data_IF_445128109536
#
_entry.id   IF_445128109536
#
_cell.length_a   1.000
_cell.length_b   1.000
_cell.length_c   1.000
_cell.angle_alpha   90.00
_cell.angle_beta   90.00
_cell.angle_gamma   90.00
#
_symmetry.space_group_name_H-M   'P 1'
#
loop_
_entity.id
_entity.type
_entity.pdbx_description
1 polymer ?
#
# COMPACT_ATOMS: atom_id res chain seq x y z
N UNK A 1 -4.12 6.27 -9.24
CA UNK A 1 -4.30 7.71 -9.23
C UNK A 1 -4.69 8.12 -7.91
N UNK A 2 -4.38 9.09 -7.92
CA UNK A 2 -4.24 9.82 -6.54
C UNK A 2 -5.75 10.86 -6.61
N UNK A 3 -6.31 10.45 -5.67
CA UNK A 3 -7.84 11.71 -5.60
C UNK A 3 -8.32 11.25 -4.27
N UNK A 4 -8.91 12.79 -4.30
CA UNK A 4 -10.03 12.61 -2.84
C UNK A 4 -10.99 13.44 -2.84
N UNK A 5 -12.34 13.24 -1.86
CA UNK A 5 -13.75 13.25 -2.09
C UNK A 5 -13.30 15.18 -1.37
N UNK A 6 -13.34 15.95 -1.99
CA UNK A 6 -13.64 17.56 -1.53
C UNK A 6 -14.67 17.86 -1.27
N UNK A 7 -15.36 17.64 -1.83
CA UNK A 7 -16.99 17.96 -1.37
C UNK A 7 -18.38 16.95 -1.94
N UNK A 8 -19.33 17.01 -0.71
CA UNK A 8 -20.18 15.81 -1.41
C UNK A 8 -20.47 15.86 -3.38
N UNK A 9 -20.17 14.81 -3.67
CA UNK A 9 -20.00 14.69 -5.41
C UNK A 9 -19.15 15.21 -5.69
N UNK A 10 -18.30 15.69 -5.64
CA UNK A 10 -16.84 16.59 -5.94
C UNK A 10 -15.83 15.53 -5.73
N UNK A 11 -14.80 15.34 -6.60
CA UNK A 11 -13.80 14.69 -6.55
C UNK A 11 -12.36 15.50 -7.10
N UNK A 12 -11.33 15.89 -6.23
CA UNK A 12 -9.87 16.63 -6.60
C UNK A 12 -9.05 15.29 -7.14
N UNK A 13 -8.75 15.37 -8.48
CA UNK A 13 -7.64 14.63 -8.93
C UNK A 13 -6.33 15.37 -8.93
N UNK A 14 -5.52 14.72 -7.91
CA UNK A 14 -4.20 15.26 -8.10
C UNK A 14 -2.99 14.57 -8.58
N UNK A 15 -3.15 13.39 -9.35
CA UNK A 15 -1.99 12.58 -10.25
C UNK A 15 -2.56 12.54 -11.86
N UNK A 16 -2.37 12.95 -12.99
CA UNK A 16 -2.33 12.78 -14.49
C UNK A 16 -2.64 11.14 -14.46
N UNK A 17 -1.83 10.60 -14.01
CA UNK A 17 -2.03 8.95 -14.40
C UNK A 17 -3.19 8.26 -14.17
N UNK A 18 -3.91 8.18 -14.90
CA UNK A 18 -4.86 7.10 -14.79
C UNK A 18 -4.93 5.80 -15.45
N UNK A 19 -4.10 5.25 -15.09
CA UNK A 19 -3.82 3.91 -15.67
C UNK A 19 -4.77 2.98 -14.27
N UNK A 20 -5.29 2.13 -15.38
CA UNK A 20 -6.18 0.90 -14.33
C UNK A 20 -5.21 -0.46 -14.87
N UNK A 21 -4.56 -1.27 -13.88
CA UNK A 21 -3.79 -2.52 -13.74
C UNK A 21 -4.83 -3.72 -13.65
N UNK A 22 -5.46 -4.50 -14.50
CA UNK A 22 -6.12 -5.87 -13.35
C UNK A 22 -5.55 -7.16 -13.94
N UNK A 23 -6.27 -8.01 -13.50
CA UNK A 23 -5.69 -9.53 -13.69
C UNK A 23 -6.61 -10.69 -13.03
N UNK A 24 -6.71 -11.62 -13.91
CA UNK A 24 -7.96 -12.85 -13.33
C UNK A 24 -7.01 -13.91 -12.51
N UNK A 25 -7.19 -14.01 -11.45
CA UNK A 25 -6.29 -14.80 -10.40
C UNK A 25 -6.95 -16.70 -11.12
N UNK A 26 -7.61 -16.80 -11.98
CA UNK A 26 -8.22 -17.77 -12.32
C UNK A 26 -7.33 -17.96 -13.76
N UNK A 27 -7.03 -16.92 -14.19
CA UNK A 27 -6.12 -16.88 -15.26
C UNK A 27 -7.10 -17.02 -16.70
N UNK A 28 -8.32 -16.59 -16.80
CA UNK A 28 -9.62 -16.94 -17.91
C UNK A 28 -8.96 -15.67 -18.57
N UNK A 29 -8.37 -16.58 -19.89
CA UNK A 29 -7.80 -15.29 -21.21
C UNK A 29 -9.14 -14.49 -21.99
N UNK A 30 -9.82 -15.20 -21.87
CA UNK A 30 -11.51 -14.91 -22.44
C UNK A 30 -12.17 -13.52 -21.81
N UNK A 31 -12.30 -13.76 -20.73
CA UNK A 31 -12.84 -12.81 -19.79
C UNK A 31 -11.73 -11.43 -19.50
N UNK A 32 -10.55 -12.07 -19.52
CA UNK A 32 -9.43 -10.49 -19.62
C UNK A 32 -9.41 -9.60 -20.44
N UNK A 33 -10.03 -10.58 -22.23
CA UNK A 33 -10.13 -9.87 -23.34
C UNK A 33 -11.37 -9.27 -23.50
N UNK A 34 -12.43 -9.37 -23.01
CA UNK A 34 -13.40 -8.89 -23.15
C UNK A 34 -13.32 -7.72 -21.98
N UNK A 35 -13.38 -8.09 -20.74
CA UNK A 35 -13.17 -6.65 -19.70
C UNK A 35 -12.23 -5.33 -20.09
N UNK A 36 -11.09 -5.92 -21.07
CA UNK A 36 -10.12 -4.99 -21.85
C UNK A 36 -10.81 -4.14 -22.75
N UNK A 37 -11.73 -5.20 -23.73
CA UNK A 37 -12.48 -4.59 -24.63
C UNK A 37 -13.60 -3.37 -24.23
N UNK A 38 -14.40 -3.53 -22.94
CA UNK A 38 -15.38 -2.76 -22.11
C UNK A 38 -14.28 -1.93 -21.79
N UNK A 39 -13.45 -1.70 -20.97
CA UNK A 39 -12.70 -0.62 -20.30
C UNK A 39 -12.32 0.57 -21.54
N UNK A 40 -11.72 -0.33 -23.08
CA UNK A 40 -11.27 0.69 -24.20
C UNK A 40 -12.39 1.40 -24.51
N UNK A 41 -13.26 0.46 -24.68
CA UNK A 41 -14.63 1.52 -25.19
C UNK A 41 -15.37 2.58 -24.14
N UNK A 42 -15.07 2.64 -22.44
CA UNK A 42 -15.44 3.47 -22.25
C UNK A 42 -14.10 4.39 -22.03
N UNK A 43 -13.38 4.37 -22.97
CA UNK A 43 -11.98 5.21 -23.09
C UNK A 43 -11.44 5.37 -21.58
N UNK A 44 -11.15 4.05 -20.83
CA UNK A 44 -10.52 4.07 -19.44
C UNK A 44 -8.90 3.20 -20.07
N UNK A 45 -7.89 3.59 -19.59
CA UNK A 45 -6.73 3.12 -19.81
C UNK A 45 -6.22 2.33 -18.75
N UNK A 46 -6.41 0.83 -19.69
CA UNK A 46 -6.71 -0.32 -19.10
C UNK A 46 -5.58 -1.57 -19.19
N UNK A 47 -4.78 -1.92 -18.71
CA UNK A 47 -3.68 -2.88 -18.78
C UNK A 47 -4.06 -4.11 -18.26
N UNK A 48 -3.56 -5.27 -18.79
CA UNK A 48 -3.68 -6.75 -18.14
C UNK A 48 -2.01 -7.27 -18.33
N UNK A 49 -1.12 -7.42 -17.21
CA UNK A 49 0.43 -7.30 -17.14
C UNK A 49 0.33 -8.72 -16.55
N UNK A 50 1.32 -9.82 -17.08
CA UNK A 50 1.72 -10.96 -16.24
C UNK A 50 1.89 -10.89 -14.97
N UNK A 51 3.05 -9.45 -14.98
CA UNK A 51 2.81 -9.57 -13.05
C UNK A 51 2.02 -8.96 -12.57
N UNK A 52 0.87 -9.44 -12.61
CA UNK A 52 -0.30 -8.20 -11.91
C UNK A 52 -0.42 -8.62 -10.14
N UNK A 53 0.47 -10.10 -10.08
CA UNK A 53 0.25 -9.71 -8.53
C UNK A 53 1.38 -9.42 -7.60
N UNK A 54 2.89 -9.35 -8.59
CA UNK A 54 3.54 -8.07 -8.47
C UNK A 54 3.86 -6.99 -7.75
N UNK A 55 3.11 -6.37 -9.29
CA UNK A 55 1.99 -5.46 -9.29
C UNK A 55 1.17 -4.57 -7.72
N UNK A 56 0.56 -5.35 -7.53
CA UNK A 56 -0.28 -5.30 -6.89
C UNK A 56 0.20 -5.58 -5.44
N UNK A 57 1.63 -6.59 -4.92
CA UNK A 57 2.07 -6.41 -4.13
C UNK A 57 3.35 -5.12 -3.58
N UNK A 58 3.74 -4.62 -4.79
CA UNK A 58 4.32 -3.53 -4.81
C UNK A 58 3.61 -2.12 -4.30
N UNK A 59 2.36 -1.90 -4.68
CA UNK A 59 1.47 -0.93 -4.25
C UNK A 59 1.28 -1.48 -2.90
N UNK A 60 0.96 -2.20 -2.28
CA UNK A 60 0.59 -2.72 -0.88
C UNK A 60 1.95 -2.47 -0.16
N UNK A 61 2.90 -3.18 -0.42
CA UNK A 61 4.54 -2.75 0.44
C UNK A 61 4.21 -1.24 0.32
N UNK A 62 4.19 -0.38 -0.72
CA UNK A 62 4.56 1.65 -0.37
C UNK A 62 3.14 1.69 1.04
N UNK A 63 1.77 1.40 0.83
CA UNK A 63 0.57 1.36 1.18
C UNK A 63 0.84 1.02 2.52
N UNK A 64 1.29 -0.29 3.17
CA UNK A 64 1.36 -0.65 4.09
C UNK A 64 2.37 -0.37 4.98
N UNK A 65 3.52 0.13 4.79
CA UNK A 65 5.05 1.00 5.50
C UNK A 65 4.30 2.61 5.59
N UNK A 66 4.33 3.20 4.78
CA UNK A 66 3.63 4.53 5.03
C UNK A 66 2.61 4.27 6.14
N UNK A 67 1.07 3.99 5.90
CA UNK A 67 0.27 3.82 6.64
C UNK A 67 0.51 3.56 7.89
N UNK A 68 0.95 2.45 7.84
CA UNK A 68 1.46 1.72 9.73
C UNK A 68 2.02 3.35 10.45
N UNK A 69 3.63 3.35 9.44
CA UNK A 69 4.44 4.49 9.96
C UNK A 69 3.80 5.73 11.14
N UNK A 70 2.81 6.17 9.57
CA UNK A 70 2.29 7.99 10.18
C UNK A 70 1.20 7.70 11.06
N UNK A 71 0.60 6.56 11.33
CA UNK A 71 -0.70 6.27 12.43
C UNK A 71 0.17 5.83 13.63
N UNK A 72 1.48 4.88 13.68
CA UNK A 72 1.74 4.66 14.57
C UNK A 72 2.20 6.00 15.40
N UNK A 73 2.65 6.75 14.64
CA UNK A 73 3.73 7.76 15.10
C UNK A 73 2.86 9.55 15.00
N UNK A 74 2.15 9.12 14.58
CA UNK A 74 0.67 10.08 14.48
C UNK A 74 1.62 11.18 13.36
N UNK A 75 2.47 11.19 12.85
CA UNK A 75 2.96 11.88 11.83
C UNK A 75 3.34 11.87 10.51
N UNK A 76 3.33 13.34 9.83
CA UNK A 76 3.52 13.23 8.51
C UNK A 76 4.26 12.61 7.86
N UNK A 77 4.41 12.19 6.66
CA UNK A 77 5.34 11.09 5.42
C UNK A 77 6.66 11.95 5.68
N UNK A 78 6.76 13.40 5.91
CA UNK A 78 7.70 13.90 5.77
C UNK A 78 8.79 13.67 7.33
N UNK A 79 7.52 13.73 8.29
CA UNK A 79 8.29 13.75 9.75
C UNK A 79 8.84 12.59 9.84
N UNK A 80 8.29 11.09 9.57
CA UNK A 80 8.56 10.05 9.67
C UNK A 80 9.85 9.52 9.14
N UNK A 81 10.10 10.86 7.89
CA UNK A 81 11.15 10.47 7.08
C UNK A 81 12.72 10.96 7.75
N UNK A 82 12.33 11.80 8.31
CA UNK A 82 13.20 13.03 9.33
C UNK A 82 13.47 11.86 10.54
N UNK A 83 12.67 11.38 11.56
CA UNK A 83 12.94 11.24 12.94
C UNK A 83 12.93 9.57 13.24
N UNK A 84 12.43 9.54 12.13
CA UNK A 84 11.60 7.70 12.16
C UNK A 84 12.14 6.56 10.95
N UNK A 85 12.98 7.06 10.21
CA UNK A 85 13.97 6.36 8.86
C UNK A 85 13.73 5.13 9.00
N UNK A 86 14.27 4.85 9.85
CA UNK A 86 14.80 3.27 10.53
C UNK A 86 13.16 2.39 10.63
N UNK A 87 12.07 3.05 10.79
CA UNK A 87 11.20 2.31 10.62
C UNK A 87 10.80 1.83 9.07
N UNK A 88 10.63 2.59 8.59
CA UNK A 88 10.68 2.24 6.66
C UNK A 88 11.48 0.84 6.46
N UNK A 89 12.90 0.65 7.54
CA UNK A 89 13.89 0.06 6.76
C UNK A 89 13.52 -1.47 7.37
N UNK A 90 12.69 -1.44 8.97
CA UNK A 90 12.67 -2.92 9.63
C UNK A 90 11.30 -3.08 9.20
N UNK A 91 10.24 -2.19 9.04
CA UNK A 91 8.88 -2.94 8.40
C UNK A 91 9.24 -3.22 6.86
N UNK A 92 10.46 -2.66 6.22
CA UNK A 92 10.41 -3.26 4.79
C UNK A 92 10.97 -4.56 4.88
N UNK A 93 11.99 -4.76 5.50
CA UNK A 93 12.66 -5.92 5.72
C UNK A 93 11.25 -7.36 6.58
N UNK A 94 10.65 -7.16 6.76
CA UNK A 94 9.88 -8.19 7.43
C UNK A 94 8.99 -8.04 6.50
N UNK A 95 8.06 -7.06 6.17
CA UNK A 95 7.08 -7.60 4.75
C UNK A 95 7.98 -7.93 3.73
N UNK A 96 9.01 -7.65 3.25
CA UNK A 96 9.88 -8.02 2.54
C UNK A 96 10.17 -9.79 2.42
N UNK A 97 10.32 -10.16 3.69
CA UNK A 97 10.48 -11.47 3.90
C UNK A 97 8.83 -12.13 3.75
N UNK A 98 7.73 -11.88 3.92
CA UNK A 98 6.61 -12.34 3.90
C UNK A 98 6.20 -12.43 2.36
N UNK A 99 6.29 -11.27 2.10
CA UNK A 99 6.47 -11.13 0.50
C UNK A 99 7.18 -12.54 0.01
N UNK A 100 8.10 -12.76 -0.17
CA UNK A 100 9.35 -13.25 -0.89
C UNK A 100 8.63 -14.99 -0.48
N UNK A 101 8.49 -15.38 1.24
CA UNK A 101 7.66 -16.88 1.14
C UNK A 101 6.53 -16.93 1.03
N UNK A 102 5.69 -15.38 0.18
CA UNK A 102 3.99 -15.73 -0.46
C UNK A 102 4.82 -16.35 -2.15
N UNK A 103 5.96 -16.19 -2.48
CA UNK A 103 6.59 -16.45 -4.08
C UNK A 103 6.18 -14.95 -4.62
N UNK A 104 6.11 -14.22 -4.24
CA UNK A 104 6.09 -12.96 -4.67
C UNK A 104 7.52 -12.02 -5.08
N UNK A 105 7.54 -11.71 -6.45
CA UNK A 105 8.82 -11.34 -6.97
C UNK A 105 9.24 -10.12 -6.84
N UNK A 106 9.84 -9.12 -5.31
CA UNK A 106 9.74 -7.69 -5.26
C UNK A 106 11.29 -7.74 -6.06
N UNK A 107 11.57 -6.45 -6.68
CA UNK A 107 12.64 -6.02 -6.40
C UNK A 107 13.74 -5.70 -4.56
N UNK A 108 15.20 -6.14 -5.08
CA UNK A 108 15.76 -6.37 -3.99
C UNK A 108 16.08 -4.80 -3.33
N UNK A 109 15.43 -3.67 -3.98
CA UNK A 109 16.13 -2.33 -3.54
C UNK A 109 14.54 -1.68 -3.22
N UNK A 110 13.33 -2.49 -3.47
CA UNK A 110 12.41 -1.98 -3.09
C UNK A 110 11.89 -0.80 -1.74
N UNK A 111 12.70 -1.61 -0.82
CA UNK A 111 12.53 -0.62 0.45
C UNK A 111 13.02 0.52 0.01
N UNK A 112 14.23 0.47 -0.68
CA UNK A 112 14.93 1.74 -1.28
C UNK A 112 14.24 2.63 -2.10
N UNK A 113 13.60 1.97 -2.96
CA UNK A 113 12.51 2.71 -4.08
C UNK A 113 11.54 3.07 -3.39
N UNK A 114 10.55 2.87 -2.16
CA UNK A 114 9.54 3.12 -1.25
C UNK A 114 9.67 4.49 -0.56
N UNK A 115 11.11 4.55 0.12
CA UNK A 115 12.06 5.33 0.56
C UNK A 115 12.09 6.60 -0.50
N UNK A 116 12.36 6.21 -1.20
CA UNK A 116 12.70 7.26 -2.48
C UNK A 116 11.45 8.13 -3.12
N UNK A 117 10.75 7.32 -3.30
CA UNK A 117 8.69 7.56 -3.65
C UNK A 117 8.39 8.74 -2.27
N UNK A 118 8.52 7.92 -1.38
CA UNK A 118 8.12 9.09 0.16
C UNK A 118 8.84 10.59 -0.20
N UNK A 119 10.26 10.56 -0.23
CA UNK A 119 11.05 11.66 0.02
C UNK A 119 10.41 12.98 -1.63
N UNK A 120 9.90 12.24 -2.33
CA UNK A 120 8.84 13.15 -3.23
C UNK A 120 7.49 13.56 -3.10
N UNK A 121 7.48 12.96 -2.08
CA UNK A 121 6.33 13.54 -1.33
C UNK A 121 6.43 14.49 -0.80
N UNK A 122 4.75 15.78 -0.93
CA UNK A 122 4.51 16.92 0.11
C UNK A 122 5.24 16.55 1.75
N UNK A 123 6.17 17.09 2.42
CA UNK A 123 6.77 17.14 3.79
C UNK A 123 5.33 17.44 4.59
N UNK A 124 4.38 17.65 4.30
CA UNK A 124 2.74 17.39 5.37
C UNK A 124 2.17 16.38 4.61
N UNK A 125 2.38 15.48 3.73
CA UNK A 125 1.69 14.76 2.85
C UNK A 125 1.35 13.73 4.27
N UNK A 126 0.22 12.85 4.12
CA UNK A 126 -0.09 12.08 4.96
C UNK A 126 -0.80 10.92 4.43
N UNK A 127 -1.16 9.53 4.87
CA UNK A 127 -1.91 8.23 4.71
C UNK A 127 -3.73 8.70 4.86
N UNK A 128 -4.42 7.67 4.21
CA UNK A 128 -5.70 7.80 4.47
C UNK A 128 -6.10 6.94 6.04
N UNK A 129 -5.50 6.07 6.11
CA UNK A 129 -5.38 5.40 7.48
C UNK A 129 -5.29 6.37 8.78
N UNK A 130 -3.61 7.09 8.54
CA UNK A 130 -3.83 7.85 9.40
C UNK A 130 -4.58 9.42 9.83
N UNK A 131 -5.46 10.06 8.47
CA UNK A 131 -6.60 10.67 8.63
C UNK A 131 -7.84 10.20 9.38
N UNK A 132 -7.77 8.49 8.95
CA UNK A 132 -8.96 8.11 9.41
C UNK A 132 -8.66 8.10 10.97
N UNK A 133 -7.44 7.69 11.25
CA UNK A 133 -7.48 7.72 12.96
C UNK A 133 -7.30 8.73 13.17
N UNK A 134 -6.87 9.87 13.40
CA UNK A 134 -7.44 11.40 13.68
C UNK A 134 -8.92 11.56 13.84
N UNK A 135 -9.62 11.35 12.66
CA UNK A 135 -11.20 11.74 12.43
C UNK A 135 -12.21 11.01 13.39
N UNK A 136 -11.37 9.33 14.21
CA UNK A 136 -12.37 8.48 14.79
C UNK A 136 -13.19 7.66 13.90
N UNK A 137 -12.44 7.93 12.44
CA UNK A 137 -13.39 6.93 11.86
C UNK A 137 -12.64 5.14 11.82
N UNK A 138 -13.78 4.48 10.99
CA UNK A 138 -12.98 3.15 10.63
C UNK A 138 -12.13 3.30 9.97
N UNK A 139 -10.85 2.02 10.21
CA UNK A 139 -9.16 2.44 9.39
C UNK A 139 -8.93 0.95 8.73
N UNK A 140 -8.15 0.97 8.05
CA UNK A 140 -7.68 -0.26 6.71
C UNK A 140 -6.64 -0.81 8.08
N UNK A 141 -6.68 -0.71 9.23
CA UNK A 141 -5.49 -1.22 9.99
C UNK A 141 -5.32 -2.80 9.51
N UNK A 142 -6.77 -3.50 10.52
CA UNK A 142 -6.50 -4.97 9.87
C UNK A 142 -6.16 -5.30 8.44
N UNK A 143 -6.03 -4.85 7.26
CA UNK A 143 -5.75 -5.24 5.91
C UNK A 143 -4.60 -4.74 5.62
N UNK A 144 -3.66 -3.55 5.75
CA UNK A 144 -2.45 -3.14 6.01
C UNK A 144 -1.52 -3.34 7.02
N UNK A 145 -2.21 -3.38 7.97
CA UNK A 145 -0.85 -3.83 9.73
C UNK A 145 -1.29 -4.83 9.61
N UNK A 146 -2.46 -5.09 10.12
CA UNK A 146 -2.81 -6.77 10.64
C UNK A 146 -2.69 -7.85 9.55
N UNK A 147 -2.98 -7.57 8.24
CA UNK A 147 -2.25 -8.60 7.33
C UNK A 147 -1.18 -8.81 7.40
N UNK A 148 -0.21 -7.82 7.64
CA UNK A 148 1.48 -8.87 7.96
C UNK A 148 1.93 -9.45 8.70
N UNK A 149 0.46 -8.92 10.10
CA UNK A 149 1.15 -9.52 11.66
C UNK A 149 0.43 -11.67 11.48
N UNK A 150 -0.59 -11.39 10.44
CA UNK A 150 -1.47 -12.52 10.46
C UNK A 150 -0.85 -13.64 9.43
N UNK A 151 -0.23 -12.79 8.31
CA UNK A 151 0.49 -13.86 7.09
C UNK A 151 2.21 -14.29 7.92
N UNK A 152 2.64 -13.30 8.65
CA UNK A 152 3.93 -13.84 9.45
C UNK A 152 3.82 -14.89 10.05
N UNK A 153 2.60 -15.34 10.96
CA UNK A 153 2.27 -16.02 11.86
C UNK A 153 2.02 -17.34 11.38
N UNK A 154 1.07 -17.23 10.16
CA UNK A 154 0.81 -18.77 8.64
C UNK A 154 2.03 -18.79 8.59
N UNK A 155 3.44 -18.13 8.38
CA UNK A 155 4.33 -18.69 7.74
C UNK A 155 5.54 -18.73 8.28
N UNK A 156 5.24 -18.98 9.67
CA UNK A 156 6.04 -18.58 11.25
C UNK A 156 7.45 -17.70 10.64
N UNK A 157 7.26 -16.87 9.89
CA UNK A 157 8.27 -15.78 10.19
C UNK A 157 7.90 -14.75 11.30
N UNK A 158 9.14 -14.41 12.02
CA UNK A 158 9.11 -13.47 12.86
C UNK A 158 8.74 -11.63 12.27
N UNK A 159 7.54 -11.04 12.80
CA UNK A 159 7.47 -9.48 12.34
C UNK A 159 7.45 -8.51 13.34
N UNK A 160 8.15 -8.66 14.32
CA UNK A 160 7.84 -8.33 16.04
C UNK A 160 7.61 -6.40 15.65
N UNK A 161 8.24 -5.88 14.89
CA UNK A 161 7.89 -4.59 14.39
C UNK A 161 6.38 -4.02 14.33
N UNK A 162 5.64 -5.01 13.44
CA UNK A 162 4.82 -4.96 12.79
C UNK A 162 3.86 -5.50 14.00
N UNK A 163 3.93 -6.34 14.76
CA UNK A 163 3.31 -7.13 16.10
C UNK A 163 2.80 -5.71 16.27
N UNK A 164 4.21 -5.23 17.35
CA UNK A 164 4.23 -4.28 17.95
C UNK A 164 3.15 -3.34 17.46
N UNK A 165 3.67 -2.16 16.45
CA UNK A 165 2.73 -1.05 15.90
C UNK A 165 1.49 -1.82 16.07
N UNK A 166 1.52 -2.93 15.61
CA UNK A 166 -0.59 -3.28 15.41
C UNK A 166 -0.90 -3.33 16.39
N UNK A 167 -0.26 -3.91 17.82
CA UNK A 167 -0.94 -3.89 19.10
C UNK A 167 -0.94 -2.68 19.72
N UNK A 168 -0.67 -1.40 19.32
CA UNK A 168 -0.75 -0.55 19.82
C UNK A 168 -1.54 0.77 19.13
N UNK A 169 -1.62 0.03 17.83
CA UNK A 169 -2.74 1.00 16.60
C UNK A 169 -3.86 0.23 17.21
N UNK A 170 -4.38 -0.95 17.62
CA UNK A 170 -5.63 -1.82 18.29
C UNK A 170 -6.27 -0.84 19.37
N UNK A 171 -5.10 -0.15 20.18
CA UNK A 171 -5.91 0.30 21.27
C UNK A 171 -6.78 1.99 20.75
N UNK A 172 -5.99 2.30 20.18
CA UNK A 172 -6.61 4.18 19.50
C UNK A 172 -7.96 4.00 18.77
#
# INVERSE_FOLDING_TARGET
>A
IGARLSAPGTVSKFTEQDRLWYGDPEGNRLRQAELLQLMSRAGISALNPADIHDRIWRKFFLISLSATLTSYYDQSIGEVLEFHRSGYEKLGEELYAVAQAQGIHLPQDMIRQVIADQEKMPYDATTSMHTDFRKHKPTELETLTGYVVESGKALHLPVPTYEMMYKELKTR
#
